data_IF_651964432950
#
_entry.id   IF_651964432950
#
_cell.length_a   1.000
_cell.length_b   1.000
_cell.length_c   1.000
_cell.angle_alpha   90.00
_cell.angle_beta   90.00
_cell.angle_gamma   90.00
#
_symmetry.space_group_name_H-M   'P 1'
#
loop_
_entity.id
_entity.type
_entity.pdbx_description
1 polymer ?
#
# COMPACT_ATOMS: atom_id res chain seq x y z
N UNK A 1 -25.11 -14.89 6.91
CA UNK A 1 -23.90 -14.02 7.61
C UNK A 1 -23.40 -13.91 6.03
N UNK A 2 -24.11 -13.25 5.14
CA UNK A 2 -23.49 -12.81 3.74
C UNK A 2 -23.99 -11.11 3.49
N UNK A 3 -22.77 -10.37 4.22
CA UNK A 3 -23.07 -9.17 4.08
C UNK A 3 -21.71 -8.36 4.18
N UNK A 4 -20.84 -8.63 3.37
CA UNK A 4 -19.30 -7.81 3.32
C UNK A 4 -18.71 -7.93 1.85
N UNK A 5 -18.66 -8.53 0.86
CA UNK A 5 -18.42 -8.57 -0.03
C UNK A 5 -18.13 -7.88 -1.47
N UNK A 6 -19.23 -6.80 -1.27
CA UNK A 6 -19.69 -5.64 -2.36
C UNK A 6 -18.68 -4.59 -2.58
N UNK A 7 -17.80 -4.06 -1.66
CA UNK A 7 -17.00 -2.69 -1.89
C UNK A 7 -15.35 -2.98 -2.46
N UNK A 8 -15.58 -4.14 -2.90
CA UNK A 8 -13.92 -4.36 -3.20
C UNK A 8 -13.61 -3.89 -5.51
N UNK A 9 -15.09 -4.20 -5.87
CA UNK A 9 -14.50 -3.70 -7.13
C UNK A 9 -14.79 -2.78 -7.90
N UNK A 10 -13.63 -2.22 -7.91
CA UNK A 10 -13.24 -0.72 -9.37
C UNK A 10 -14.26 -0.15 -10.00
N UNK A 11 -13.98 1.12 -9.97
CA UNK A 11 -14.01 2.06 -11.51
C UNK A 11 -12.86 2.08 -11.87
N UNK A 12 -11.94 1.19 -12.75
CA UNK A 12 -11.32 1.57 -14.70
C UNK A 12 -11.31 3.13 -14.74
N UNK A 13 -10.96 4.09 -13.83
CA UNK A 13 -10.53 5.48 -14.76
C UNK A 13 -9.78 5.69 -15.08
N UNK A 14 -9.10 5.94 -16.18
CA UNK A 14 -8.08 6.41 -16.75
C UNK A 14 -7.87 7.86 -16.41
N UNK A 15 -7.45 8.46 -15.00
CA UNK A 15 -7.04 9.79 -14.87
C UNK A 15 -5.96 10.08 -13.99
N UNK A 16 -5.04 10.82 -14.36
CA UNK A 16 -3.74 11.56 -14.17
C UNK A 16 -4.12 12.28 -12.52
N UNK A 17 -3.61 11.32 -11.65
CA UNK A 17 -3.13 12.02 -10.28
C UNK A 17 -2.19 10.60 -9.20
N UNK A 18 -1.60 11.07 -9.01
CA UNK A 18 -0.88 10.45 -7.90
C UNK A 18 -1.83 10.10 -7.00
N UNK A 19 -2.14 9.02 -6.73
CA UNK A 19 -3.24 8.89 -5.00
C UNK A 19 -2.76 9.77 -4.37
N UNK A 20 -3.48 10.87 -4.29
CA UNK A 20 -3.10 11.66 -3.08
C UNK A 20 -4.76 12.05 -2.84
N UNK A 21 -5.12 11.18 -1.90
CA UNK A 21 -6.55 10.43 -1.38
C UNK A 21 -6.64 10.69 0.12
N UNK A 22 -7.39 12.16 0.43
CA UNK A 22 -7.34 13.94 0.21
C UNK A 22 -8.40 13.98 -0.28
N UNK A 23 -9.63 13.61 0.65
CA UNK A 23 -10.77 14.45 0.87
C UNK A 23 -11.84 14.21 -0.62
N UNK A 24 -11.84 13.32 -1.33
CA UNK A 24 -12.90 13.59 -2.90
C UNK A 24 -12.89 14.83 -2.90
N UNK A 25 -12.31 16.17 -3.30
CA UNK A 25 -12.14 17.24 -3.97
C UNK A 25 -11.35 17.14 -5.08
N UNK A 26 -12.03 16.96 -6.32
CA UNK A 26 -11.60 17.10 -7.40
C UNK A 26 -10.96 18.66 -7.95
N UNK A 27 -9.72 18.88 -8.24
CA UNK A 27 -9.04 20.26 -8.58
C UNK A 27 -9.17 20.93 -6.82
N UNK A 28 -7.42 21.03 -6.30
CA UNK A 28 -7.41 22.58 -6.20
C UNK A 28 -5.77 22.99 -7.09
N UNK A 29 -6.31 23.86 -8.06
CA UNK A 29 -5.41 24.50 -8.71
C UNK A 29 -4.00 24.35 -8.91
N UNK A 30 -3.71 23.46 -10.64
CA UNK A 30 -2.92 22.93 -10.85
C UNK A 30 -1.05 23.60 -10.78
N UNK A 31 -1.20 25.13 -10.26
CA UNK A 31 -0.42 25.57 -9.75
C UNK A 31 0.42 25.58 -8.27
N UNK A 32 -0.89 25.58 -7.51
CA UNK A 32 -0.23 25.55 -5.96
C UNK A 32 0.20 23.74 -5.54
N UNK A 33 -0.13 22.54 -6.41
CA UNK A 33 0.34 21.77 -6.19
C UNK A 33 1.68 21.71 -7.09
N UNK A 34 1.58 22.39 -7.85
CA UNK A 34 2.86 22.65 -8.97
C UNK A 34 4.13 23.82 -7.88
N UNK A 35 3.52 24.31 -6.96
CA UNK A 35 4.48 25.22 -6.12
C UNK A 35 5.02 23.98 -4.52
N UNK A 36 3.94 23.49 -4.26
CA UNK A 36 4.00 22.53 -3.30
C UNK A 36 5.16 21.21 -3.24
N UNK A 37 5.08 21.06 -4.58
CA UNK A 37 5.64 20.00 -4.84
C UNK A 37 7.09 20.35 -5.19
N UNK A 38 7.32 20.80 -6.07
CA UNK A 38 8.47 21.88 -6.13
C UNK A 38 9.74 22.36 -4.93
N UNK A 39 8.51 22.99 -3.38
CA UNK A 39 9.17 23.44 -2.69
C UNK A 39 9.82 21.96 -1.70
N UNK A 40 9.58 20.74 -2.37
CA UNK A 40 9.48 19.27 -1.97
C UNK A 40 11.21 18.75 -1.87
N UNK A 41 11.83 19.71 -3.07
CA UNK A 41 12.99 19.24 -3.60
C UNK A 41 14.46 20.59 -3.60
N UNK A 42 15.56 20.01 -3.19
CA UNK A 42 16.90 20.69 -3.01
C UNK A 42 16.86 21.55 -4.42
N UNK A 43 17.27 22.70 -4.32
CA UNK A 43 17.59 23.43 -5.53
C UNK A 43 18.72 23.11 -6.33
N UNK A 44 18.34 23.49 -7.67
CA UNK A 44 19.73 23.17 -8.82
C UNK A 44 19.07 21.97 -8.93
N UNK A 45 17.84 21.43 -8.80
CA UNK A 45 18.53 19.56 -9.67
C UNK A 45 16.71 20.15 -10.73
N UNK A 46 17.02 19.51 -12.29
CA UNK A 46 15.87 19.68 -13.19
C UNK A 46 14.61 19.14 -13.06
N UNK A 47 13.71 19.66 -13.33
CA UNK A 47 11.73 19.41 -13.09
C UNK A 47 11.74 17.88 -13.87
N UNK A 48 12.50 17.68 -15.09
CA UNK A 48 13.01 16.74 -15.99
C UNK A 48 12.99 15.30 -15.54
N UNK A 49 13.56 15.15 -14.26
CA UNK A 49 14.47 14.06 -13.51
C UNK A 49 12.85 13.64 -12.74
N UNK A 50 12.06 14.33 -12.28
CA UNK A 50 10.71 14.05 -11.47
C UNK A 50 9.95 13.62 -12.13
N UNK A 51 9.72 13.66 -13.30
CA UNK A 51 8.32 14.06 -14.10
C UNK A 51 7.97 12.08 -14.85
N UNK A 52 7.08 11.90 -14.02
CA UNK A 52 6.27 10.40 -14.74
C UNK A 52 5.87 11.06 -16.48
N UNK A 53 6.94 9.95 -17.09
CA UNK A 53 6.16 9.97 -18.94
C UNK A 53 4.52 9.33 -19.17
N UNK A 54 3.91 8.05 -18.10
CA UNK A 54 3.47 7.68 -18.49
C UNK A 54 2.02 8.33 -18.20
N UNK A 55 2.15 8.99 -16.90
CA UNK A 55 0.65 9.87 -15.84
C UNK A 55 1.12 11.20 -16.19
N UNK A 56 2.17 11.66 -16.72
CA UNK A 56 2.62 13.10 -17.42
C UNK A 56 2.26 14.07 -15.90
N UNK A 57 3.48 13.72 -14.94
CA UNK A 57 3.01 14.50 -14.15
C UNK A 57 4.12 14.68 -12.86
N UNK A 58 4.52 16.06 -12.40
CA UNK A 58 5.90 15.38 -11.53
C UNK A 58 5.19 14.99 -10.07
N UNK A 59 6.67 13.73 -10.33
CA UNK A 59 6.68 12.51 -9.08
C UNK A 59 6.89 13.72 -7.61
N UNK A 60 6.22 13.78 -6.58
CA UNK A 60 6.79 14.27 -5.39
C UNK A 60 8.01 13.23 -4.89
N UNK A 61 9.28 13.81 -3.86
CA UNK A 61 9.81 12.83 -3.56
C UNK A 61 9.40 11.33 -3.14
N UNK A 62 10.13 10.42 -3.51
CA UNK A 62 10.18 9.35 -3.48
C UNK A 62 8.92 8.68 -4.14
N UNK A 63 8.35 8.79 -4.63
CA UNK A 63 7.03 8.55 -5.50
C UNK A 63 7.52 7.55 -6.78
N UNK A 64 6.88 6.71 -7.05
CA UNK A 64 6.98 6.05 -8.58
C UNK A 64 5.80 5.68 -9.23
N UNK A 65 5.91 5.61 -10.29
CA UNK A 65 5.04 4.89 -11.45
C UNK A 65 4.92 3.53 -11.27
N UNK A 66 4.04 2.48 -10.87
CA UNK A 66 3.76 1.39 -11.07
C UNK A 66 3.08 0.93 -12.26
N UNK A 67 3.39 0.20 -13.22
CA UNK A 67 3.21 -0.54 -14.97
C UNK A 67 2.33 -1.59 -14.21
N UNK A 68 2.27 -2.20 -13.04
CA UNK A 68 0.68 -2.92 -12.58
C UNK A 68 -0.30 -2.60 -12.46
N UNK A 69 -0.42 -1.46 -12.02
CA UNK A 69 -1.25 -0.87 -11.24
C UNK A 69 -1.74 0.42 -12.24
N UNK A 70 -1.02 1.01 -13.40
CA UNK A 70 -0.52 2.09 -14.04
C UNK A 70 -1.00 3.25 -13.40
N UNK A 71 -0.72 3.73 -12.46
CA UNK A 71 -1.07 4.73 -11.36
C UNK A 71 0.83 5.44 -10.71
N UNK A 72 0.76 5.88 -10.51
CA UNK A 72 2.09 6.56 -9.57
C UNK A 72 1.58 6.80 -7.90
N UNK A 73 2.34 6.62 -7.22
CA UNK A 73 2.21 6.21 -5.76
C UNK A 73 3.23 7.01 -5.41
N UNK A 74 2.79 7.49 -3.90
CA UNK A 74 3.27 8.64 -2.86
C UNK A 74 3.80 7.53 -2.42
N UNK A 75 5.81 8.15 -2.15
CA UNK A 75 6.30 6.81 -1.26
C UNK A 75 6.73 5.69 -1.59
N UNK A 76 6.53 5.68 -2.99
CA UNK A 76 6.47 3.85 -3.29
C UNK A 76 7.56 3.40 -2.61
N UNK A 77 6.95 2.42 -2.21
CA UNK A 77 7.90 0.84 -1.16
C UNK A 77 7.60 -0.26 -2.78
N UNK A 78 6.86 -0.91 -2.99
CA UNK A 78 6.59 -1.83 -3.70
C UNK A 78 5.31 -2.40 -4.38
N UNK A 79 4.75 -3.17 -5.59
CA UNK A 79 3.32 -3.77 -5.55
C UNK A 79 3.60 -5.26 -4.93
N UNK A 80 2.62 -5.22 -4.31
CA UNK A 80 2.28 -6.36 -3.25
C UNK A 80 1.85 -7.65 -4.30
N UNK A 81 2.19 -8.84 -4.80
CA UNK A 81 1.43 -9.41 -5.65
C UNK A 81 0.30 -10.36 -4.62
N UNK A 82 0.45 -10.32 -3.23
CA UNK A 82 -0.20 -11.39 -2.61
C UNK A 82 -1.05 -10.35 -2.07
N UNK A 83 -1.81 -9.33 -1.79
CA UNK A 83 -2.58 -7.95 -1.47
C UNK A 83 -3.08 -7.48 -2.84
N UNK A 84 -2.56 -7.62 -3.73
CA UNK A 84 -2.56 -7.17 -5.48
C UNK A 84 -2.69 -5.68 -5.42
N UNK A 85 -2.30 -5.09 -4.40
CA UNK A 85 -2.18 -3.42 -4.61
C UNK A 85 -0.65 -3.01 -4.67
N UNK A 86 -0.36 -2.01 -4.93
CA UNK A 86 0.84 -1.06 -4.29
C UNK A 86 0.90 -0.60 -2.61
N UNK A 87 2.10 -0.89 -2.03
CA UNK A 87 2.21 -0.27 -1.02
C UNK A 87 3.21 1.05 -0.66
N UNK A 88 2.72 1.94 0.22
CA UNK A 88 3.33 3.15 -0.06
C UNK A 88 2.76 4.48 0.91
N UNK A 89 3.28 5.23 0.65
CA UNK A 89 2.86 6.38 1.98
C UNK A 89 1.08 5.86 2.98
N UNK A 90 -0.09 5.43 1.71
CA UNK A 90 -1.70 5.66 2.28
C UNK A 90 -1.64 4.19 3.08
N UNK A 91 -0.67 3.29 2.66
CA UNK A 91 -1.37 2.05 3.50
C UNK A 91 -0.23 1.62 4.19
N UNK A 92 1.14 1.59 4.03
CA UNK A 92 2.72 1.28 4.91
C UNK A 92 2.53 0.87 6.48
N UNK A 93 1.68 2.04 6.82
CA UNK A 93 1.06 1.57 8.46
C UNK A 93 -0.04 0.29 8.42
N UNK A 94 -0.35 -0.23 7.51
CA UNK A 94 -1.62 -0.85 7.69
C UNK A 94 -0.57 -2.17 7.29
N UNK A 95 0.21 -2.06 6.09
CA UNK A 95 0.65 -3.58 5.56
C UNK A 95 2.22 -3.58 7.09
N UNK A 96 2.36 -3.07 7.42
CA UNK A 96 2.92 -3.30 8.81
C UNK A 96 2.92 -4.05 10.10
N UNK A 97 1.32 -3.79 9.74
CA UNK A 97 0.65 -4.37 10.66
C UNK A 97 0.18 -5.48 10.61
N UNK A 98 -0.40 -5.68 9.17
CA UNK A 98 -0.76 -6.67 8.81
C UNK A 98 0.74 -7.95 8.96
N UNK A 99 1.50 -7.67 8.59
CA UNK A 99 3.02 -8.40 8.60
C UNK A 99 3.33 -8.58 9.87
N UNK A 100 3.00 -7.76 10.91
CA UNK A 100 3.62 -8.01 12.57
C UNK A 100 2.27 -9.02 13.20
N UNK A 101 1.00 -8.99 12.21
CA UNK A 101 -0.27 -9.73 12.90
C UNK A 101 0.05 -10.95 12.48
N UNK A 102 0.05 -11.30 11.33
CA UNK A 102 0.56 -12.90 10.71
C UNK A 102 1.94 -13.60 11.32
N UNK A 103 2.62 -12.67 11.81
CA UNK A 103 3.77 -13.15 12.38
C UNK A 103 3.91 -13.94 13.88
N UNK A 104 3.03 -13.22 14.52
CA UNK A 104 2.54 -13.26 15.89
C UNK A 104 1.34 -14.72 15.72
N UNK A 105 0.74 -14.51 14.96
CA UNK A 105 -0.19 -15.83 14.77
C UNK A 105 0.32 -17.40 14.20
N UNK A 106 1.26 -16.85 13.47
CA UNK A 106 1.90 -17.68 13.27
C UNK A 106 3.17 -18.43 14.19
N UNK A 107 3.81 -17.99 15.18
CA UNK A 107 4.17 -18.23 16.08
C UNK A 107 3.81 -18.64 17.48
N UNK A 108 2.05 -18.56 17.82
CA UNK A 108 0.91 -19.14 18.25
C UNK A 108 0.46 -20.16 18.37
N UNK A 109 0.53 -20.05 16.90
CA UNK A 109 0.09 -21.66 16.25
C UNK A 109 0.94 -22.84 16.19
N UNK A 110 2.65 -22.43 16.23
CA UNK A 110 3.88 -23.02 16.01
C UNK A 110 3.65 -23.67 17.70
N UNK A 111 3.46 -23.03 18.47
CA UNK A 111 3.70 -22.59 20.03
C UNK A 111 2.88 -24.18 20.32
N UNK A 112 1.35 -24.12 20.04
CA UNK A 112 0.34 -24.72 20.77
C UNK A 112 0.72 -25.75 19.41
N UNK A 113 1.11 -26.39 18.32
CA UNK A 113 1.41 -26.94 17.77
C UNK A 113 2.25 -28.39 18.46
N UNK A 114 3.45 -27.32 18.90
CA UNK A 114 4.49 -28.10 19.58
C UNK A 114 3.72 -28.79 20.78
N UNK A 115 3.23 -28.01 21.66
CA UNK A 115 2.39 -28.24 22.59
C UNK A 115 2.23 -29.47 22.53
N UNK A 116 0.78 -29.09 21.40
CA UNK A 116 -0.24 -30.44 21.62
C UNK A 116 0.59 -32.13 21.05
N UNK A 117 2.04 -31.98 20.49
CA UNK A 117 2.60 -33.36 20.16
C UNK A 117 3.31 -33.76 21.22
N UNK A 118 3.55 -32.88 21.99
CA UNK A 118 4.48 -33.46 23.99
C UNK A 118 3.34 -33.72 24.51
N UNK A 119 2.30 -33.99 24.35
CA UNK A 119 1.37 -34.49 24.97
C UNK A 119 1.27 -35.32 25.17
N UNK A 120 1.20 -36.70 26.36
CA UNK A 120 0.80 -37.80 26.44
C UNK A 120 -0.70 -38.55 25.87
N UNK A 121 -0.73 -39.34 25.61
CA UNK A 121 -1.60 -40.19 24.87
C UNK A 121 -2.96 -40.09 25.92
N UNK A 122 -2.70 -40.21 27.26
CA UNK A 122 -3.58 -40.47 27.83
C UNK A 122 -4.17 -39.26 28.00
N UNK A 123 -3.80 -37.93 28.13
CA UNK A 123 -5.11 -36.79 27.89
C UNK A 123 -5.16 -36.81 26.74
N UNK A 124 -5.16 -37.40 25.44
CA UNK A 124 -5.71 -37.82 23.87
C UNK A 124 -6.75 -38.45 24.47
N UNK A 125 -6.62 -39.50 24.62
CA UNK A 125 -7.85 -40.37 24.93
C UNK A 125 -9.03 -39.80 25.92
N UNK A 126 -8.99 -38.79 26.31
CA UNK A 126 -10.31 -38.44 27.41
C UNK A 126 -10.98 -37.36 26.67
N UNK A 127 -11.07 -37.26 25.05
CA UNK A 127 -11.46 -36.50 24.22
C UNK A 127 -12.48 -37.39 23.39
#
# INVERSE_FOLDING_TARGET
MKLMLLLLMRPSLRTKTITLWRDGSFQTNPWAWWKIVMELYPPGQSTRSWTCLYCNVIQPPRSKHCHKCCRCVLQFDHHCVWLRTCIGRANRCHFCYLLSTNQTTYEIVRQQIFYLRELPECVLSLQ
#
